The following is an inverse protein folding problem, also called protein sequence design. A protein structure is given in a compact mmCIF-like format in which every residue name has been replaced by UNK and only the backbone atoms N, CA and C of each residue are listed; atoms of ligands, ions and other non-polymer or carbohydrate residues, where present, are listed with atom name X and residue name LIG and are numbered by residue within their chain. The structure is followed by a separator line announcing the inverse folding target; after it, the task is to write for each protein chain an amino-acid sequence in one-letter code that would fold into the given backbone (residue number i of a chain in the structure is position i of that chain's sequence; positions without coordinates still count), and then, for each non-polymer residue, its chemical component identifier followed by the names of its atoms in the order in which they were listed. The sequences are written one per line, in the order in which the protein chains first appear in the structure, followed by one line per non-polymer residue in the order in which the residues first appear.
data_IF_633815055670
#
_entry.id   IF_633815055670
#
_cell.length_a   1.000
_cell.length_b   1.000
_cell.length_c   1.000
_cell.angle_alpha   90.00
_cell.angle_beta   90.00
_cell.angle_gamma   90.00
#
_symmetry.space_group_name_H-M   'P 1'
#
loop_
_entity.id
_entity.type
_entity.pdbx_description
1 polymer ?
#
# COMPACT_ATOMS: atom_id res chain seq x y z
N UNK A 1 -6.71 -2.36 -6.57
CA UNK A 1 -5.04 -1.91 -5.96
C UNK A 1 -3.68 -2.66 -7.02
N UNK A 2 -3.11 -2.25 -7.85
CA UNK A 2 -1.92 -3.28 -7.98
C UNK A 2 -0.93 -3.26 -7.15
N UNK A 3 -0.60 -4.22 -7.33
CA UNK A 3 1.07 -4.83 -6.50
C UNK A 3 1.92 -4.70 -7.84
N UNK A 4 3.06 -4.67 -7.57
CA UNK A 4 4.35 -4.46 -8.26
C UNK A 4 5.13 -4.91 -8.07
N UNK A 5 5.63 -6.11 -8.66
CA UNK A 5 6.91 -6.98 -7.96
C UNK A 5 8.12 -7.14 -8.85
N UNK A 6 8.10 -6.18 -10.00
CA UNK A 6 9.53 -5.90 -10.84
C UNK A 6 9.91 -4.53 -10.22
N UNK A 7 10.73 -4.78 -9.20
CA UNK A 7 11.84 -3.26 -8.67
C UNK A 7 12.85 -2.56 -9.41
N UNK A 8 13.74 -3.76 -9.99
CA UNK A 8 14.52 -3.49 -10.64
C UNK A 8 14.90 -2.64 -11.63
N UNK A 9 15.81 -1.37 -11.20
CA UNK A 9 16.14 -0.57 -11.99
C UNK A 9 15.29 0.61 -11.80
N UNK A 10 13.99 0.77 -10.79
CA UNK A 10 13.17 1.69 -10.33
C UNK A 10 14.07 2.61 -9.25
N UNK A 11 13.83 3.86 -9.40
CA UNK A 11 14.03 4.99 -8.43
C UNK A 11 13.15 4.57 -7.15
N UNK A 12 13.75 4.00 -6.43
CA UNK A 12 12.78 3.44 -4.99
C UNK A 12 12.93 4.90 -3.41
N UNK A 13 13.95 5.52 -3.96
CA UNK A 13 14.50 6.28 -2.57
C UNK A 13 13.53 7.44 -1.56
N UNK A 14 12.13 7.33 -2.46
CA UNK A 14 10.69 7.82 -2.11
C UNK A 14 10.47 7.13 -1.36
N UNK A 15 10.08 6.10 -1.66
CA UNK A 15 9.35 5.14 -0.99
C UNK A 15 9.75 5.17 0.05
N UNK A 16 8.78 4.90 1.35
CA UNK A 16 9.37 3.94 2.84
C UNK A 16 9.22 2.69 2.68
N UNK A 17 9.92 1.93 3.67
CA UNK A 17 10.22 0.86 3.41
C UNK A 17 9.49 0.23 4.60
N UNK A 18 8.95 -0.67 4.41
CA UNK A 18 8.22 -1.60 5.30
C UNK A 18 8.40 -3.10 5.26
N UNK A 19 8.89 -3.92 6.73
CA UNK A 19 9.62 -5.18 5.98
C UNK A 19 8.43 -6.03 7.24
N UNK A 20 7.87 -7.43 6.82
CA UNK A 20 7.16 -8.43 7.31
C UNK A 20 7.89 -9.49 6.89
N UNK A 21 8.43 -10.40 7.76
CA UNK A 21 9.01 -11.72 7.72
C UNK A 21 10.40 -11.29 6.55
N UNK A 22 10.54 -12.39 5.58
CA UNK A 22 11.27 -11.80 4.76
C UNK A 22 10.84 -11.15 3.54
N UNK A 23 9.87 -10.27 3.76
CA UNK A 23 9.30 -9.52 2.36
C UNK A 23 9.66 -8.21 2.93
N UNK A 24 10.20 -7.54 2.08
CA UNK A 24 10.35 -5.55 1.50
C UNK A 24 9.37 -5.44 0.80
N UNK A 25 8.65 -4.25 1.65
CA UNK A 25 7.63 -3.67 1.27
C UNK A 25 7.59 -2.02 1.05
N UNK A 26 8.30 -1.96 -0.42
CA UNK A 26 7.82 -0.78 -0.89
C UNK A 26 6.51 0.49 -1.09
N UNK A 27 6.44 1.52 0.29
CA UNK A 27 5.26 1.72 -0.25
C UNK A 27 5.33 3.45 -0.71
N UNK A 28 4.46 4.04 -1.57
CA UNK A 28 4.18 4.98 -2.08
C UNK A 28 4.30 6.14 -1.77
N UNK A 29 4.93 7.33 -1.67
CA UNK A 29 4.26 8.34 -0.95
C UNK A 29 3.26 8.89 -1.11
N UNK A 30 2.48 8.35 -2.59
CA UNK A 30 1.06 8.49 -2.81
C UNK A 30 0.08 7.83 -1.75
N UNK A 31 0.46 6.81 -1.40
CA UNK A 31 -0.28 6.37 -0.75
C UNK A 31 -0.59 6.44 0.75
N UNK A 32 0.26 7.27 1.36
CA UNK A 32 0.74 7.56 2.72
C UNK A 32 -0.23 9.13 2.44
N UNK A 33 -0.75 9.63 1.81
CA UNK A 33 -1.52 11.24 1.41
C UNK A 33 -2.36 10.52 1.93
N UNK A 34 -3.21 9.45 0.87
CA UNK A 34 -4.35 9.20 0.89
C UNK A 34 -4.76 8.00 2.00
N UNK A 35 -3.83 6.99 2.28
CA UNK A 35 -4.80 6.04 3.61
C UNK A 35 -4.11 6.82 4.61
N UNK A 36 -4.91 6.04 5.71
CA UNK A 36 -4.90 6.44 7.10
C UNK A 36 -4.30 5.52 7.85
N UNK A 37 -4.26 4.19 7.14
CA UNK A 37 -3.62 2.79 8.10
C UNK A 37 -3.56 1.88 6.49
N UNK A 38 -2.38 1.62 5.79
CA UNK A 38 -2.27 0.30 5.27
C UNK A 38 -1.65 -1.02 6.27
N UNK A 39 -2.70 -2.14 6.10
CA UNK A 39 -2.81 -3.52 6.68
C UNK A 39 -1.81 -4.77 5.75
N UNK A 40 -0.58 -5.13 5.43
CA UNK A 40 -0.36 -6.07 4.59
C UNK A 40 -0.16 -6.89 5.69
N UNK A 41 -0.98 -7.97 5.05
CA UNK A 41 -0.56 -9.60 5.59
C UNK A 41 0.49 -10.74 4.45
N UNK A 42 1.00 -11.27 4.63
CA UNK A 42 1.83 -12.16 3.81
C UNK A 42 1.49 -13.59 4.36
N UNK A 43 0.35 -14.43 3.34
CA UNK A 43 0.18 -15.70 3.84
C UNK A 43 0.87 -16.71 3.10
N UNK A 44 1.40 -17.70 3.72
CA UNK A 44 2.41 -18.97 2.68
C UNK A 44 1.78 -20.16 2.54
N UNK A 45 1.12 -20.45 1.55
CA UNK A 45 0.06 -21.82 2.00
C UNK A 45 1.74 -22.54 0.66
N UNK A 46 1.99 -23.88 1.09
CA UNK A 46 3.50 -24.75 0.76
C UNK A 46 4.38 -23.68 0.05
N UNK A 47 4.18 -23.64 -1.42
CA UNK A 47 5.04 -22.83 -2.12
C UNK A 47 4.27 -21.35 -2.22
N UNK A 48 2.80 -21.28 -2.54
CA UNK A 48 2.16 -19.90 -2.99
C UNK A 48 2.38 -18.67 -1.70
N UNK A 49 3.03 -17.71 -2.10
CA UNK A 49 3.10 -16.21 -1.03
C UNK A 49 1.74 -15.70 -2.02
N UNK A 50 0.58 -15.57 -0.68
CA UNK A 50 -0.37 -14.40 -1.01
C UNK A 50 -0.23 -12.60 -0.26
N UNK A 51 -0.59 -12.13 -0.85
CA UNK A 51 -0.24 -10.94 -0.69
C UNK A 51 -1.57 -10.05 -0.32
N UNK A 52 -2.01 -9.90 0.77
CA UNK A 52 -3.68 -9.24 1.04
C UNK A 52 -2.84 -7.51 1.63
N UNK A 53 -3.49 -6.62 0.92
CA UNK A 53 -2.73 -5.17 1.16
C UNK A 53 -4.41 -4.43 1.43
N UNK A 54 -4.70 -4.40 2.94
CA UNK A 54 -5.92 -3.41 2.96
C UNK A 54 -5.70 -1.97 3.50
N UNK A 55 -6.01 -0.89 2.41
CA UNK A 55 -5.52 0.48 2.66
C UNK A 55 -6.71 1.24 3.45
N UNK A 56 -7.25 1.73 4.35
CA UNK A 56 -8.00 2.64 4.70
C UNK A 56 -7.79 3.98 4.75
N UNK A 57 -8.57 4.24 3.28
CA UNK A 57 -8.44 5.78 3.13
C UNK A 57 -9.24 6.45 4.20
N UNK A 58 -8.14 7.65 4.15
CA UNK A 58 -9.03 8.84 5.41
C UNK A 58 -10.08 9.17 4.78
N UNK A 59 -11.03 9.54 5.69
CA UNK A 59 -12.28 9.78 5.46
C UNK A 59 -11.94 11.40 4.53
N UNK A 60 -12.14 11.29 3.62
CA UNK A 60 -12.60 12.65 2.76
C UNK A 60 -13.07 13.20 3.20
N UNK A 61 -13.36 14.64 3.58
CA UNK A 61 -14.56 15.29 4.29
C UNK A 61 -15.19 15.96 2.63
N UNK A 62 -16.29 15.69 1.86
CA UNK A 62 -16.74 16.29 1.27
C UNK A 62 -17.44 17.33 1.79
N UNK A 63 -16.84 18.49 1.05
CA UNK A 63 -17.27 19.39 1.39
C UNK A 63 -19.04 19.91 1.47
N UNK A 64 -19.84 20.70 2.13
CA UNK A 64 -21.20 20.15 1.96
C UNK A 64 -21.44 20.25 0.02
N UNK A 65 -22.07 19.19 -0.02
CA UNK A 65 -22.59 19.12 -1.62
C UNK A 65 -23.55 20.55 -1.75
N UNK A 66 -23.07 21.50 -2.32
CA UNK A 66 -24.04 22.40 -2.70
C UNK A 66 -25.16 21.78 -3.56
N UNK A 67 -26.43 21.37 -3.11
CA UNK A 67 -27.77 21.11 -3.78
C UNK A 67 -28.03 22.25 -4.79
N UNK A 68 -27.24 22.67 -5.90
CA UNK A 68 -27.74 23.93 -6.17
C UNK A 68 -29.64 23.14 -7.64
#
# INVERSE_FOLDING_TARGET
MSVDTYLKGKNLSRYRVARQGDVRLYVSPSLFQWARSVYVDVSRFFIWRSFQVEAEAKPHKHGPTCAH
#
